data_IF_488280614767
#
_entry.id   IF_488280614767
#
_cell.length_a   1.000
_cell.length_b   1.000
_cell.length_c   1.000
_cell.angle_alpha   90.00
_cell.angle_beta   90.00
_cell.angle_gamma   90.00
#
_symmetry.space_group_name_H-M   'P 1'
#
loop_
_entity.id
_entity.type
_entity.pdbx_description
1 polymer ?
#
# COMPACT_ATOMS: atom_id res chain seq x y z
N UNK A 1 -16.59 1.97 -0.49
CA UNK A 1 -16.41 1.73 -1.79
C UNK A 1 -15.44 0.68 -2.60
N UNK A 2 -15.78 0.48 -3.71
CA UNK A 2 -15.65 -1.22 -4.34
C UNK A 2 -14.53 -0.74 -5.68
N UNK A 3 -13.83 -2.23 -5.99
CA UNK A 3 -12.48 -1.81 -6.70
C UNK A 3 -12.39 -1.91 -7.58
N UNK A 4 -11.77 -2.07 -8.99
CA UNK A 4 -11.95 -1.81 -10.30
C UNK A 4 -12.67 -3.80 -10.50
N UNK A 5 -12.46 -4.61 -9.75
CA UNK A 5 -12.93 -5.84 -9.95
C UNK A 5 -13.99 -6.32 -8.50
N UNK A 6 -14.67 -5.24 -8.20
CA UNK A 6 -15.86 -4.81 -7.27
C UNK A 6 -15.56 -5.79 -5.92
N UNK A 7 -13.79 -5.84 -5.55
CA UNK A 7 -13.43 -5.90 -4.29
C UNK A 7 -14.11 -4.88 -3.07
N UNK A 8 -14.34 -5.03 -2.00
CA UNK A 8 -14.71 -3.74 -0.99
C UNK A 8 -13.07 -3.12 -0.66
N UNK A 9 -12.69 -2.07 -0.75
CA UNK A 9 -12.08 -1.89 -0.21
C UNK A 9 -11.00 -2.10 1.00
N UNK A 10 -11.84 -1.57 2.05
CA UNK A 10 -11.53 -2.57 3.62
C UNK A 10 -10.73 -3.85 3.41
N UNK A 11 -11.63 -4.47 2.55
CA UNK A 11 -11.22 -6.07 2.55
C UNK A 11 -9.71 -6.16 1.63
N UNK A 12 -9.33 -4.95 0.54
CA UNK A 12 -7.82 -5.04 0.09
C UNK A 12 -7.33 -4.75 0.59
N UNK A 13 -7.60 -3.15 1.91
CA UNK A 13 -6.55 -2.77 2.80
C UNK A 13 -6.03 -3.66 3.94
N UNK A 14 -7.55 -4.37 4.47
CA UNK A 14 -6.90 -5.76 5.32
C UNK A 14 -6.09 -6.32 4.76
N UNK A 15 -6.37 -7.47 3.48
CA UNK A 15 -5.31 -7.87 2.82
C UNK A 15 -4.03 -7.41 2.63
N UNK A 16 -3.84 -6.67 1.87
CA UNK A 16 -2.96 -6.30 2.42
C UNK A 16 -1.40 -6.01 3.29
N UNK A 17 -1.60 -6.05 4.09
CA UNK A 17 -1.41 -5.87 5.46
C UNK A 17 -1.42 -7.42 5.99
N UNK A 18 -2.52 -7.88 5.93
CA UNK A 18 -2.00 -9.51 6.10
C UNK A 18 -0.92 -10.16 4.66
N UNK A 19 -1.16 -9.74 3.78
CA UNK A 19 -0.08 -10.80 2.50
C UNK A 19 1.34 -10.45 3.19
N UNK A 20 1.85 -8.83 3.67
CA UNK A 20 2.92 -8.27 3.75
C UNK A 20 3.66 -9.22 5.26
N UNK A 21 2.85 -8.91 6.15
CA UNK A 21 3.06 -9.84 7.22
C UNK A 21 3.47 -10.92 7.42
N UNK A 22 3.25 -11.64 6.34
CA UNK A 22 2.79 -13.09 6.40
C UNK A 22 4.24 -13.32 5.10
N UNK A 23 5.18 -12.28 5.02
CA UNK A 23 5.76 -12.35 3.60
C UNK A 23 5.07 -12.76 2.40
N UNK A 24 4.17 -13.18 1.95
CA UNK A 24 3.36 -13.43 0.72
C UNK A 24 3.98 -12.07 -0.31
N UNK A 25 4.66 -11.97 -0.90
CA UNK A 25 4.91 -10.61 -2.43
C UNK A 25 3.84 -11.05 -2.83
N UNK A 26 3.65 -11.84 -3.52
CA UNK A 26 2.41 -12.00 -4.83
C UNK A 26 1.36 -11.96 -4.49
N UNK A 27 0.63 -11.75 -3.32
CA UNK A 27 -0.52 -11.29 -3.10
C UNK A 27 -0.40 -9.72 -3.04
N UNK A 28 0.48 -9.57 -1.43
CA UNK A 28 0.97 -8.25 -1.84
C UNK A 28 1.01 -7.34 -2.89
N UNK A 29 1.21 -7.56 -3.97
CA UNK A 29 1.75 -6.99 -5.08
C UNK A 29 0.14 -6.83 -5.73
N UNK A 30 0.07 -8.12 -6.03
CA UNK A 30 -1.59 -8.26 -6.46
C UNK A 30 -2.69 -6.90 -5.94
N UNK A 31 -2.94 -7.15 -4.67
CA UNK A 31 -3.95 -6.28 -4.16
C UNK A 31 -2.83 -5.14 -4.15
N UNK A 32 -1.99 -4.60 -4.06
CA UNK A 32 -1.62 -2.96 -4.35
C UNK A 32 -2.08 -2.68 -5.53
N UNK A 33 -1.64 -3.74 -6.62
CA UNK A 33 -2.23 -3.32 -7.72
C UNK A 33 -3.45 -2.65 -8.21
N UNK A 34 -4.15 -3.59 -7.80
CA UNK A 34 -6.05 -3.47 -7.76
C UNK A 34 -6.42 -2.00 -7.21
N UNK A 35 -5.74 -1.42 -5.58
CA UNK A 35 -5.28 -0.53 -5.22
C UNK A 35 -5.30 0.71 -6.37
N UNK A 36 -4.05 0.82 -6.97
CA UNK A 36 -3.41 1.73 -7.41
C UNK A 36 -4.58 2.15 -8.98
N UNK A 37 -4.88 0.72 -9.54
CA UNK A 37 -5.83 1.09 -10.50
C UNK A 37 -6.91 1.34 -10.30
N UNK A 38 -7.68 1.27 -9.40
CA UNK A 38 -9.02 1.68 -9.03
C UNK A 38 -9.39 3.13 -9.05
N UNK A 39 -8.44 3.90 -8.59
CA UNK A 39 -8.77 5.43 -8.05
C UNK A 39 -7.47 6.31 -7.06
N UNK A 40 -7.42 7.47 -7.60
CA UNK A 40 -6.46 7.90 -6.95
C UNK A 40 -6.60 8.37 -5.04
N UNK A 41 -7.87 7.97 -4.94
CA UNK A 41 -8.31 7.88 -3.24
C UNK A 41 -7.62 6.89 -2.71
N UNK A 42 -7.74 5.62 -3.26
CA UNK A 42 -7.45 3.88 -3.13
C UNK A 42 -6.29 3.81 -3.25
N UNK A 43 -5.54 4.68 -4.30
CA UNK A 43 -3.88 4.29 -4.35
C UNK A 43 -3.35 5.62 -3.00
N UNK A 44 -4.33 6.60 -2.41
CA UNK A 44 -3.43 7.42 -1.43
C UNK A 44 -3.61 6.68 -0.39
N UNK A 45 -4.60 5.82 0.08
CA UNK A 45 -4.79 4.72 1.43
C UNK A 45 -3.84 3.59 1.08
N UNK A 46 -3.49 3.04 -0.10
CA UNK A 46 -2.42 2.28 -0.65
C UNK A 46 -1.21 2.93 0.19
N UNK A 47 -0.74 3.70 -0.03
CA UNK A 47 0.51 4.48 0.34
C UNK A 47 0.20 4.98 1.87
N UNK A 48 -0.42 5.19 2.29
CA UNK A 48 -0.87 5.67 3.69
C UNK A 48 -0.36 4.11 4.71
N UNK A 49 -1.42 3.02 4.41
CA UNK A 49 -1.36 1.92 5.00
C UNK A 49 0.42 1.41 4.19
N UNK A 50 0.92 1.10 3.11
CA UNK A 50 2.53 0.97 3.71
C UNK A 50 3.16 1.66 4.57
N UNK A 51 3.21 2.78 4.80
CA UNK A 51 3.64 3.62 6.00
C UNK A 51 3.53 3.23 7.39
N UNK A 52 2.13 2.69 7.47
CA UNK A 52 1.46 2.06 8.61
C UNK A 52 1.74 0.92 8.66
N UNK A 53 1.88 -0.35 7.89
CA UNK A 53 2.51 -1.34 8.26
C UNK A 53 4.79 -1.75 8.03
N UNK A 54 5.22 -0.57 7.74
CA UNK A 54 6.39 -0.52 7.47
C UNK A 54 6.90 -0.02 9.20
N UNK A 55 5.94 0.17 9.98
CA UNK A 55 5.97 0.63 11.18
C UNK A 55 5.50 -0.72 12.41
N UNK A 56 4.02 -1.19 11.90
CA UNK A 56 3.44 -1.65 12.75
C UNK A 56 4.12 -3.18 12.62
N UNK A 57 4.10 -3.99 11.13
CA UNK A 57 4.46 -5.18 11.28
C UNK A 57 6.02 -5.19 10.96
N UNK A 58 6.81 -4.50 10.26
CA UNK A 58 7.64 -4.58 9.55
C UNK A 58 8.72 -3.73 11.18
N UNK A 59 8.79 -2.66 11.25
CA UNK A 59 8.93 -2.06 13.06
C UNK A 59 10.86 -1.99 13.36
N UNK A 60 11.15 -2.80 14.39
CA UNK A 60 12.52 -2.91 14.76
C UNK A 60 13.66 -3.68 13.22
N UNK A 61 12.73 -4.76 13.06
CA UNK A 61 13.58 -5.21 12.08
C UNK A 61 14.20 -4.87 10.83
N UNK A 62 13.33 -3.98 10.39
CA UNK A 62 14.34 -2.80 9.48
C UNK A 62 13.85 -1.30 9.68
N UNK A 63 14.30 -0.96 10.85
CA UNK A 63 14.07 0.57 11.58
C UNK A 63 14.41 1.68 10.17
N UNK A 64 14.63 1.30 9.34
CA UNK A 64 14.62 2.29 7.97
C UNK A 64 13.41 1.95 6.89
N UNK A 65 12.64 0.87 7.00
CA UNK A 65 11.53 0.78 6.49
C UNK A 65 10.88 1.75 5.87
N UNK A 66 10.30 2.89 6.94
CA UNK A 66 9.55 3.90 6.67
C UNK A 66 9.77 5.10 5.74
N UNK A 67 11.39 5.18 5.56
CA UNK A 67 11.76 5.77 4.86
C UNK A 67 11.74 5.64 3.22
N UNK A 68 12.03 4.51 2.88
CA UNK A 68 11.78 3.66 1.77
C UNK A 68 10.13 3.81 0.99
N UNK A 69 9.25 3.86 1.94
CA UNK A 69 8.00 4.08 1.86
C UNK A 69 8.02 5.60 1.20
N UNK A 70 8.62 6.46 2.56
CA UNK A 70 7.96 7.66 2.48
C UNK A 70 8.59 8.20 1.11
N UNK A 71 9.68 8.28 0.66
CA UNK A 71 10.21 9.28 -0.64
C UNK A 71 9.93 8.66 -2.15
N UNK A 72 9.41 7.67 -1.88
CA UNK A 72 8.54 7.07 -3.54
C UNK A 72 6.95 7.95 -3.05
N UNK A 73 6.73 7.85 -2.08
CA UNK A 73 5.54 8.87 -1.99
C UNK A 73 5.28 10.26 -2.26
N UNK A 74 6.58 10.78 -1.65
CA UNK A 74 6.67 12.36 -1.34
C UNK A 74 7.20 12.80 -3.04
N UNK A 75 8.20 11.85 -3.87
CA UNK A 75 8.35 12.12 -5.11
C UNK A 75 6.72 12.07 -5.89
N UNK A 76 6.08 10.62 -6.07
CA UNK A 76 4.75 10.83 -6.41
C UNK A 76 3.47 12.02 -6.50
N UNK A 77 3.58 12.51 -5.37
CA UNK A 77 2.74 13.34 -5.23
C UNK A 77 3.27 14.96 -6.12
N UNK A 78 4.68 15.02 -5.56
CA UNK A 78 5.54 16.30 -6.18
C UNK A 78 5.17 16.05 -7.98
N UNK A 79 5.24 14.99 -8.73
CA UNK A 79 5.61 14.31 -9.95
C UNK A 79 3.87 13.83 -10.39
N UNK A 80 2.96 15.35 -10.34
CA UNK A 80 1.65 15.15 -10.75
C UNK A 80 1.69 14.69 -12.83
N UNK A 81 1.48 13.71 -13.45
CA UNK A 81 1.27 12.58 -14.54
C UNK A 81 0.25 14.12 -14.93
N UNK A 82 0.88 15.00 -15.78
CA UNK A 82 0.28 15.63 -16.39
C UNK A 82 -0.61 15.08 -17.43
#
# INVERSE_FOLDING_TARGET
MVSKHWLAADDLISGLQKSIRRSNAESALAISYEMYLTSESLEDYLWKRLLVISVEDIGLAAPKAHLQIRNPEQIRLKVHYA
#
